data_IF_466748635622
#
_entry.id   IF_466748635622
#
_cell.length_a   1.000
_cell.length_b   1.000
_cell.length_c   1.000
_cell.angle_alpha   90.00
_cell.angle_beta   90.00
_cell.angle_gamma   90.00
#
_symmetry.space_group_name_H-M   'P 1'
#
loop_
_entity.id
_entity.type
_entity.pdbx_description
1 polymer ?
#
# COMPACT_ATOMS: atom_id res chain seq x y z
N UNK A 1 13.16 13.99 0.43
CA UNK A 1 14.64 13.46 0.12
C UNK A 1 13.75 12.28 -0.84
N UNK A 2 14.40 11.77 -2.00
CA UNK A 2 14.40 10.50 -2.85
C UNK A 2 14.88 9.59 -2.13
N UNK A 3 14.38 8.56 -1.81
CA UNK A 3 14.77 7.40 -1.50
C UNK A 3 15.82 7.04 -2.75
N UNK A 4 17.39 6.79 -2.11
CA UNK A 4 17.97 6.45 -3.08
C UNK A 4 17.62 5.13 -2.74
N UNK A 5 17.02 4.50 -3.56
CA UNK A 5 16.42 2.82 -4.01
C UNK A 5 17.74 2.35 -4.67
N UNK A 6 18.80 1.50 -3.70
CA UNK A 6 19.99 1.31 -4.65
C UNK A 6 19.20 -0.15 -5.73
N UNK A 7 19.37 -0.29 -7.06
CA UNK A 7 18.99 -0.99 -7.89
C UNK A 7 19.27 -2.78 -7.38
N UNK A 8 20.00 -2.66 -6.06
CA UNK A 8 20.18 -4.18 -5.33
C UNK A 8 19.01 -4.26 -4.56
N UNK A 9 18.70 -3.29 -3.92
CA UNK A 9 17.19 -3.32 -3.19
C UNK A 9 16.25 -3.30 -3.90
N UNK A 10 16.07 -2.65 -4.97
CA UNK A 10 14.72 -2.85 -5.76
C UNK A 10 14.58 -4.13 -6.84
N UNK A 11 15.93 -5.00 -6.79
CA UNK A 11 16.16 -6.20 -7.48
C UNK A 11 15.58 -7.01 -6.45
N UNK A 12 16.11 -7.39 -5.18
CA UNK A 12 15.55 -7.87 -4.29
C UNK A 12 14.05 -8.15 -3.88
N UNK A 13 13.46 -7.06 -3.79
CA UNK A 13 12.22 -6.08 -3.67
C UNK A 13 11.37 -6.89 -4.81
N UNK A 14 11.90 -6.82 -5.93
CA UNK A 14 11.65 -7.16 -7.09
C UNK A 14 10.94 -9.11 -7.18
N UNK A 15 11.70 -8.82 -6.80
CA UNK A 15 11.43 -10.81 -6.77
C UNK A 15 11.29 -11.03 -5.92
N UNK A 16 10.85 -10.57 -4.73
CA UNK A 16 9.88 -11.08 -3.89
C UNK A 16 8.08 -10.70 -4.25
N UNK A 17 8.44 -9.45 -4.99
CA UNK A 17 7.10 -8.74 -5.70
C UNK A 17 6.34 -10.20 -6.75
N UNK A 18 7.74 -10.91 -7.31
CA UNK A 18 7.49 -11.76 -8.41
C UNK A 18 6.77 -13.33 -7.61
N UNK A 19 7.70 -13.36 -6.73
CA UNK A 19 7.26 -14.73 -5.91
C UNK A 19 5.84 -14.39 -5.14
N UNK A 20 5.39 -13.29 -4.83
CA UNK A 20 4.44 -13.20 -4.18
C UNK A 20 3.00 -12.95 -5.36
N UNK A 21 3.31 -12.38 -6.33
CA UNK A 21 2.92 -12.32 -7.24
C UNK A 21 2.02 -13.78 -7.86
N UNK A 22 3.05 -14.48 -7.85
CA UNK A 22 2.56 -16.10 -8.42
C UNK A 22 2.10 -16.84 -7.53
N UNK A 23 2.10 -16.22 -6.52
CA UNK A 23 1.21 -17.08 -4.94
C UNK A 23 -0.10 -16.11 -4.86
N UNK A 24 0.09 -14.83 -4.90
CA UNK A 24 -1.32 -14.41 -4.15
C UNK A 24 -1.21 -12.82 -4.84
N UNK A 25 -2.29 -12.03 -5.84
CA UNK A 25 -2.08 -10.72 -6.10
C UNK A 25 -2.05 -9.72 -5.58
N UNK A 26 -1.75 -8.62 -5.79
CA UNK A 26 -2.36 -7.34 -4.80
C UNK A 26 -3.44 -7.04 -5.00
N UNK A 27 -3.96 -6.51 -4.32
CA UNK A 27 -5.35 -6.18 -4.26
C UNK A 27 -5.24 -4.22 -3.56
N UNK A 28 -6.36 -3.81 -3.86
CA UNK A 28 -6.49 -2.30 -4.22
C UNK A 28 -7.68 -2.55 -2.80
N UNK A 29 -8.26 -2.07 -1.45
CA UNK A 29 -8.88 -1.98 -0.71
C UNK A 29 -8.92 -1.12 -0.44
N UNK A 30 -10.58 -0.68 0.38
CA UNK A 30 -10.85 0.87 1.28
C UNK A 30 -10.89 0.56 2.35
N UNK A 31 -10.55 1.10 3.24
CA UNK A 31 -10.91 0.68 4.80
C UNK A 31 -11.84 2.59 5.44
N UNK A 32 -12.77 1.84 5.78
CA UNK A 32 -13.73 3.18 6.08
C UNK A 32 -13.73 2.98 7.54
N UNK A 33 -13.11 4.07 8.50
CA UNK A 33 -13.10 3.86 9.96
C UNK A 33 -14.77 4.11 10.07
N UNK A 34 -15.14 3.51 11.21
CA UNK A 34 -16.85 3.52 11.73
C UNK A 34 -16.51 4.62 12.67
N UNK A 35 -15.62 4.84 13.37
CA UNK A 35 -15.68 5.75 14.21
C UNK A 35 -15.71 7.57 13.66
N UNK A 36 -14.89 7.81 12.34
CA UNK A 36 -14.61 9.07 12.02
C UNK A 36 -15.04 9.25 11.11
N UNK A 37 -15.37 8.18 9.85
CA UNK A 37 -16.10 8.26 8.55
C UNK A 37 -14.81 7.98 7.71
N UNK A 38 -13.66 8.26 7.96
CA UNK A 38 -12.11 8.28 7.27
C UNK A 38 -11.99 7.25 6.49
N UNK A 39 -12.05 7.64 4.80
CA UNK A 39 -11.74 6.94 4.17
C UNK A 39 -10.19 6.68 3.67
N UNK A 40 -9.20 5.42 4.16
CA UNK A 40 -7.90 5.26 3.86
C UNK A 40 -8.31 4.08 2.37
N UNK A 41 -7.18 4.35 1.19
CA UNK A 41 -7.29 3.04 0.48
C UNK A 41 -5.62 2.69 0.45
N UNK A 42 -5.44 1.40 0.77
CA UNK A 42 -4.07 0.60 1.01
C UNK A 42 -4.28 -0.73 -0.13
N UNK A 43 -3.11 -0.80 -0.45
CA UNK A 43 -2.61 -1.48 -1.27
C UNK A 43 -1.87 -2.94 -0.62
N UNK A 44 -2.42 -3.90 -0.73
CA UNK A 44 -1.76 -5.25 -0.04
C UNK A 44 -2.17 -6.18 -0.86
N UNK A 45 -1.76 -7.91 -0.29
CA UNK A 45 -1.84 -8.74 -1.17
C UNK A 45 -3.40 -9.27 -0.62
N UNK A 46 -3.79 -10.34 -1.61
CA UNK A 46 -5.15 -11.11 -1.13
C UNK A 46 -5.02 -11.48 0.07
N UNK A 47 -4.03 -12.05 0.47
CA UNK A 47 -3.94 -13.15 2.43
C UNK A 47 -3.59 -12.16 3.49
N UNK A 48 -3.02 -11.28 3.13
CA UNK A 48 -2.67 -10.38 4.32
C UNK A 48 -4.41 -9.48 4.22
N UNK A 49 -4.85 -9.02 3.43
CA UNK A 49 -5.82 -8.26 3.74
C UNK A 49 -7.38 -9.25 4.28
N UNK A 50 -7.03 -10.24 3.99
CA UNK A 50 -7.84 -11.27 5.06
C UNK A 50 -7.59 -11.39 6.39
N UNK A 51 -6.53 -11.51 6.72
CA UNK A 51 -5.83 -11.42 8.21
C UNK A 51 -6.19 -9.76 8.77
N UNK A 52 -5.92 -8.82 8.13
CA UNK A 52 -6.21 -7.03 8.67
C UNK A 52 -8.10 -7.20 8.88
N UNK A 53 -8.58 -7.58 7.55
CA UNK A 53 -9.88 -7.84 7.59
C UNK A 53 -10.90 -8.26 9.10
N UNK A 54 -10.12 -9.21 9.23
CA UNK A 54 -10.69 -9.91 10.56
C UNK A 54 -10.14 -9.47 11.20
N UNK A 55 -8.81 -8.65 11.65
CA UNK A 55 -8.39 -8.17 12.56
C UNK A 55 -9.13 -6.62 12.91
N UNK A 56 -9.80 -5.99 11.98
CA UNK A 56 -10.18 -4.79 11.93
C UNK A 56 -11.72 -4.51 12.17
N UNK A 57 -12.60 -5.55 10.96
CA UNK A 57 -13.67 -5.94 10.91
C UNK A 57 -14.51 -4.75 11.86
N UNK A 58 -14.09 -5.23 13.04
CA UNK A 58 -14.91 -4.12 14.56
C UNK A 58 -15.22 -2.40 14.24
N UNK A 59 -14.01 -1.74 14.08
CA UNK A 59 -13.54 -0.93 14.14
C UNK A 59 -13.64 -0.27 12.93
N UNK A 60 -13.38 -0.76 11.75
CA UNK A 60 -13.60 -0.67 10.30
C UNK A 60 -13.95 -1.30 8.81
N UNK A 61 -14.66 -0.82 7.94
CA UNK A 61 -15.15 -1.50 6.69
C UNK A 61 -14.24 -1.33 5.82
N UNK A 62 -13.77 -2.82 5.80
CA UNK A 62 -12.68 -2.97 4.59
C UNK A 62 -13.15 -3.68 3.32
N UNK A 63 -13.17 -2.99 2.30
CA UNK A 63 -13.84 -3.40 0.84
C UNK A 63 -12.57 -3.24 -0.36
N UNK A 64 -12.47 -4.57 -0.85
CA UNK A 64 -11.62 -4.44 -2.25
C UNK A 64 -12.46 -3.32 -3.22
N UNK A 65 -11.81 -2.46 -3.98
CA UNK A 65 -11.64 -2.03 -4.83
C UNK A 65 -11.08 -2.26 -5.99
N UNK A 66 -10.44 -2.65 -6.38
CA UNK A 66 -9.35 -3.15 -7.00
C UNK A 66 -8.97 -5.20 -6.78
N UNK A 67 -9.21 -6.15 -7.15
CA UNK A 67 -8.82 -7.19 -6.85
C UNK A 67 -7.36 -7.37 -7.93
N UNK A 68 -7.11 -6.80 -8.10
CA UNK A 68 -6.12 -7.01 -9.35
C UNK A 68 -4.65 -6.15 -9.59
N UNK A 69 -3.76 -5.64 -9.16
CA UNK A 69 -2.96 -4.74 -9.05
C UNK A 69 -1.62 -5.07 -10.32
N UNK A 70 -1.71 -4.33 -11.36
CA UNK A 70 -0.79 -4.31 -12.21
C UNK A 70 0.82 -4.67 -11.30
N UNK A 71 1.51 -5.87 -11.48
CA UNK A 71 2.83 -5.69 -11.41
C UNK A 71 3.63 -4.41 -12.07
N UNK A 72 4.02 -2.97 -11.16
CA UNK A 72 4.80 -2.07 -12.03
C UNK A 72 5.72 -1.54 -11.09
N UNK A 73 6.74 -0.36 -11.65
CA UNK A 73 7.60 -0.14 -11.07
C UNK A 73 7.07 1.19 -9.80
N UNK A 74 6.12 0.86 -10.03
CA UNK A 74 5.32 1.72 -9.16
C UNK A 74 5.01 1.47 -7.65
N UNK A 75 3.99 0.00 -7.98
CA UNK A 75 4.06 -1.00 -6.91
C UNK A 75 5.28 -1.49 -6.35
N UNK A 76 6.39 -1.90 -7.32
CA UNK A 76 7.83 -2.02 -6.64
C UNK A 76 8.00 -1.29 -5.75
N UNK A 77 8.50 0.05 -5.97
CA UNK A 77 9.07 0.70 -5.17
C UNK A 77 7.91 1.02 -3.78
N UNK A 78 6.59 0.65 -3.98
CA UNK A 78 5.74 0.92 -2.60
C UNK A 78 6.26 -0.02 -1.60
N UNK A 79 6.21 -1.28 -2.26
CA UNK A 79 6.67 -1.97 -1.62
C UNK A 79 8.09 -2.09 -0.73
N UNK A 80 8.62 -1.58 -1.30
CA UNK A 80 10.00 -1.43 -0.94
C UNK A 80 10.21 -0.82 0.34
N UNK A 81 8.91 0.64 0.27
CA UNK A 81 8.70 1.99 1.52
C UNK A 81 8.05 0.97 2.21
N UNK A 82 7.04 0.45 2.11
CA UNK A 82 6.11 -0.09 3.42
C UNK A 82 7.37 -1.25 4.05
N UNK A 83 8.13 -2.07 3.25
CA UNK A 83 8.73 -2.91 4.02
C UNK A 83 9.94 -1.93 5.09
N UNK A 84 10.40 -0.87 4.91
CA UNK A 84 11.01 -0.02 5.33
C UNK A 84 10.38 0.83 6.25
N UNK A 85 9.15 1.16 5.82
CA UNK A 85 8.36 1.52 7.02
C UNK A 85 7.84 0.88 8.40
N UNK A 86 7.93 -0.66 8.09
CA UNK A 86 7.83 -1.96 9.07
C UNK A 86 9.16 -1.60 9.71
N UNK A 87 9.93 -1.76 9.27
CA UNK A 87 11.36 -1.18 9.65
C UNK A 87 12.00 0.02 10.45
N UNK A 88 11.27 1.03 9.89
CA UNK A 88 11.43 2.42 10.35
C UNK A 88 9.90 3.24 10.65
N UNK A 89 9.15 2.75 11.79
CA UNK A 89 7.97 3.24 11.76
C UNK A 89 8.11 4.81 12.55
N UNK A 90 9.01 5.26 13.51
CA UNK A 90 9.12 6.75 13.43
C UNK A 90 10.08 7.73 12.52
N UNK A 91 10.56 6.74 11.77
CA UNK A 91 11.21 8.15 10.15
C UNK A 91 9.67 8.45 9.22
N UNK A 92 10.18 10.06 9.15
CA UNK A 92 8.91 11.25 8.22
C UNK A 92 9.04 10.88 7.51
N UNK A 93 10.53 10.37 6.80
CA UNK A 93 10.82 10.49 5.64
C UNK A 93 10.74 8.98 4.87
N UNK A 94 10.41 8.19 5.48
CA UNK A 94 9.87 6.67 4.96
C UNK A 94 8.44 6.41 4.85
N UNK A 95 7.80 7.43 6.09
CA UNK A 95 6.33 7.55 5.65
C UNK A 95 5.76 8.19 4.42
N UNK A 96 6.53 9.66 3.92
CA UNK A 96 6.00 10.58 3.10
C UNK A 96 6.21 10.03 1.96
N UNK A 97 7.32 8.90 1.78
CA UNK A 97 8.14 8.16 0.84
C UNK A 97 6.44 7.00 0.69
N UNK A 98 6.78 6.31 1.67
CA UNK A 98 5.34 5.68 1.75
C UNK A 98 3.97 5.71 1.28
N UNK A 99 3.41 7.06 1.47
CA UNK A 99 2.46 7.61 1.00
C UNK A 99 2.38 8.29 -0.15
N UNK A 100 3.73 8.89 -0.88
CA UNK A 100 3.79 8.79 -2.11
C UNK A 100 3.72 7.57 -3.33
N UNK A 101 4.23 6.68 -2.68
CA UNK A 101 4.31 5.70 -3.58
C UNK A 101 2.77 4.58 -3.46
N UNK A 102 2.19 4.99 -2.39
CA UNK A 102 0.90 4.39 -2.38
C UNK A 102 0.37 5.27 -3.23
N UNK A 103 0.12 6.46 -3.34
CA UNK A 103 -0.60 7.67 -3.97
C UNK A 103 -0.16 7.73 -5.52
N UNK A 104 0.87 7.25 -5.52
CA UNK A 104 1.38 6.78 -7.36
C UNK A 104 0.68 5.34 -7.78
N UNK A 105 0.63 4.38 -7.07
CA UNK A 105 0.44 3.27 -7.37
C UNK A 105 -1.49 3.74 -7.59
N UNK A 106 -2.01 3.96 -6.73
CA UNK A 106 -3.48 4.43 -6.71
C UNK A 106 -3.75 5.42 -8.09
N UNK A 107 -3.16 6.06 -8.47
CA UNK A 107 -3.18 6.89 -9.36
C UNK A 107 -2.63 6.13 -10.91
N UNK A 108 -1.87 5.69 -10.83
CA UNK A 108 -1.59 4.58 -11.83
C UNK A 108 -3.07 4.12 -12.13
N UNK A 109 -3.65 3.42 -11.11
CA UNK A 109 -4.55 1.69 -11.02
C UNK A 109 -6.01 3.07 -11.05
N UNK A 110 -5.97 4.47 -11.58
CA UNK A 110 -6.84 5.11 -11.48
C UNK A 110 -8.29 5.38 -10.30
N UNK A 111 -7.39 5.16 -9.01
CA UNK A 111 -7.97 5.04 -7.53
C UNK A 111 -7.81 6.44 -7.11
N UNK A 112 -8.72 7.49 -6.69
CA UNK A 112 -8.25 8.65 -5.99
C UNK A 112 -6.95 8.32 -4.34
N UNK A 113 -5.91 9.83 -4.88
CA UNK A 113 -5.21 9.53 -3.80
C UNK A 113 -5.82 9.33 -2.29
N UNK A 114 -4.75 8.74 -1.38
CA UNK A 114 -5.59 9.06 -0.12
C UNK A 114 -4.05 10.90 -0.10
N UNK A 115 -5.30 11.97 0.03
CA UNK A 115 -4.91 13.06 -0.12
C UNK A 115 -5.11 13.54 1.19
N UNK A 116 -4.59 13.98 2.19
CA UNK A 116 -5.16 14.46 3.69
C UNK A 116 -6.21 15.53 3.44
N UNK A 117 -6.92 15.97 2.23
CA UNK A 117 -7.56 16.38 1.46
C UNK A 117 -9.38 16.35 2.23
N UNK A 118 -9.64 15.71 3.59
CA UNK A 118 -10.68 15.49 3.96
C UNK A 118 -10.70 16.41 5.23
N UNK A 119 -9.90 17.33 5.04
CA UNK A 119 -10.08 18.50 6.03
C UNK A 119 -10.40 19.67 4.59
N UNK A 120 -11.97 20.00 4.35
CA UNK A 120 -12.36 21.21 3.98
C UNK A 120 -14.32 20.89 3.97
#
# INVERSE_FOLDING_TARGET
MALNINDQQLAAVRERIDQANQKSHFVIFQSVEKATGKVLRLITDIESFRTIQEQHQADAVMVIIQDIVPITDDLARWAVAENMAAQQPNDAAVLEDLETYTNAVLTENHQAANTDDDQD
#
